data_IF_438111153400
#
_entry.id   IF_438111153400
#
_cell.length_a   1.000
_cell.length_b   1.000
_cell.length_c   1.000
_cell.angle_alpha   90.00
_cell.angle_beta   90.00
_cell.angle_gamma   90.00
#
_symmetry.space_group_name_H-M   'P 1'
#
loop_
_entity.id
_entity.type
_entity.pdbx_description
1 polymer ?
#
# COMPACT_ATOMS: atom_id res chain seq x y z
N UNK A 1 3.63 31.24 29.46
CA UNK A 1 3.53 29.50 29.68
C UNK A 1 2.86 28.61 29.20
N UNK A 2 1.33 28.99 28.99
CA UNK A 2 0.10 28.34 28.55
C UNK A 2 0.04 27.81 27.27
N UNK A 3 0.80 28.53 26.16
CA UNK A 3 0.87 28.16 24.69
C UNK A 3 1.91 26.61 24.74
N UNK A 4 2.95 26.90 25.36
CA UNK A 4 4.35 25.23 25.46
C UNK A 4 2.92 23.77 25.96
N UNK A 5 2.47 24.16 26.65
CA UNK A 5 1.90 22.93 27.88
C UNK A 5 0.58 22.31 26.21
N UNK A 6 -0.13 23.31 25.88
CA UNK A 6 -0.94 22.91 24.71
C UNK A 6 -0.52 22.00 23.49
N UNK A 7 0.57 22.53 23.24
CA UNK A 7 1.26 22.40 21.91
C UNK A 7 2.42 20.84 22.42
N UNK A 8 2.47 20.91 23.77
CA UNK A 8 2.89 19.01 23.96
C UNK A 8 1.64 18.34 24.27
N UNK A 9 0.63 18.76 25.03
CA UNK A 9 -0.42 17.81 25.08
C UNK A 9 -1.02 17.16 23.04
N UNK A 10 -0.84 18.26 22.41
CA UNK A 10 -1.21 17.66 21.03
C UNK A 10 -0.48 16.60 20.61
N UNK A 11 1.05 17.09 20.71
CA UNK A 11 2.11 16.39 20.28
C UNK A 11 1.75 14.59 20.51
N UNK A 12 1.80 14.46 22.03
CA UNK A 12 1.20 13.00 22.68
C UNK A 12 -0.48 12.91 22.06
N UNK A 13 -1.17 13.43 21.91
CA UNK A 13 -2.52 13.08 21.48
C UNK A 13 -2.15 12.14 19.42
N UNK A 14 -1.26 13.35 19.19
CA UNK A 14 -1.15 12.66 17.61
C UNK A 14 -0.44 12.02 17.91
N UNK A 15 0.66 11.62 18.59
CA UNK A 15 1.54 10.19 18.52
C UNK A 15 0.52 8.96 19.22
N UNK A 16 -0.44 9.05 20.17
CA UNK A 16 -1.17 7.86 20.84
C UNK A 16 -1.73 7.62 19.78
N UNK A 17 -2.44 8.51 18.97
CA UNK A 17 -3.85 8.12 17.84
C UNK A 17 -2.87 7.37 16.96
N UNK A 18 -2.12 7.75 15.95
CA UNK A 18 -0.48 7.10 15.41
C UNK A 18 -0.53 5.93 15.82
N UNK A 19 0.13 5.30 17.13
CA UNK A 19 0.17 4.51 17.56
C UNK A 19 -0.83 3.28 17.85
N UNK A 20 -2.22 3.64 18.34
CA UNK A 20 -3.71 3.34 17.81
C UNK A 20 -3.73 2.45 16.75
N UNK A 21 -3.38 3.63 15.70
CA UNK A 21 -3.77 3.45 14.44
C UNK A 21 -3.45 2.10 13.64
N UNK A 22 -1.55 2.14 14.08
CA UNK A 22 -1.06 1.26 13.66
C UNK A 22 -1.17 0.21 14.15
N UNK A 23 -1.45 -0.39 16.13
CA UNK A 23 -1.76 -1.44 16.56
C UNK A 23 -2.88 -1.84 15.52
N UNK A 24 -4.10 -1.11 15.72
CA UNK A 24 -5.21 -1.56 14.77
C UNK A 24 -4.86 -2.31 13.45
N UNK A 25 -4.19 -1.47 12.68
CA UNK A 25 -3.68 -2.22 11.35
C UNK A 25 -3.15 -3.59 11.60
N UNK A 26 -1.98 -3.38 12.65
CA UNK A 26 -1.43 -5.05 12.61
C UNK A 26 -2.81 -6.27 13.38
N UNK A 27 -3.33 -5.22 14.48
CA UNK A 27 -4.32 -6.15 15.28
C UNK A 27 -5.30 -7.06 13.58
N UNK A 28 -5.72 -6.38 13.04
CA UNK A 28 -6.21 -7.20 11.52
C UNK A 28 -5.78 -7.73 11.17
N UNK A 29 -4.40 -6.75 10.67
CA UNK A 29 -2.70 -8.28 9.81
C UNK A 29 -3.25 -9.94 10.51
N UNK A 30 -3.11 -9.51 11.77
CA UNK A 30 -2.58 -10.72 12.42
C UNK A 30 -4.29 -11.48 12.32
N UNK A 31 -5.02 -10.98 12.73
CA UNK A 31 -6.39 -11.77 12.89
C UNK A 31 -6.63 -12.47 11.80
N UNK A 32 -6.60 -11.74 10.49
CA UNK A 32 -7.33 -12.02 9.09
C UNK A 32 -6.47 -13.10 8.95
N UNK A 33 -5.14 -13.55 9.14
CA UNK A 33 -3.93 -14.03 9.09
C UNK A 33 -4.89 -15.75 9.46
N UNK A 34 -4.74 -15.54 10.86
CA UNK A 34 -5.11 -16.61 12.12
C UNK A 34 -6.19 -16.55 11.49
N UNK A 35 -7.67 -16.36 11.12
CA UNK A 35 -8.69 -16.98 10.87
C UNK A 35 -9.10 -17.14 8.99
N UNK A 36 -7.62 -17.41 8.64
CA UNK A 36 -8.01 -17.73 7.40
C UNK A 36 -8.68 -18.48 7.07
N UNK A 37 -8.46 -19.84 7.64
CA UNK A 37 -9.29 -20.99 7.24
C UNK A 37 -10.72 -20.85 7.66
N UNK A 38 -11.07 -20.27 8.81
CA UNK A 38 -12.56 -19.91 9.09
C UNK A 38 -12.95 -19.35 8.07
N UNK A 39 -12.42 -18.06 7.18
CA UNK A 39 -12.89 -17.26 6.18
C UNK A 39 -13.47 -18.60 4.98
N UNK A 40 -12.72 -19.66 5.25
CA UNK A 40 -12.79 -20.35 3.61
C UNK A 40 -13.75 -21.91 4.23
N UNK A 41 -14.14 -21.83 5.00
CA UNK A 41 -15.06 -23.29 6.19
C UNK A 41 -16.40 -22.82 5.42
N UNK A 42 -16.84 -23.94 4.93
CA UNK A 42 -18.13 -23.68 3.98
C UNK A 42 -18.88 -24.74 4.69
N UNK A 43 -20.49 -24.26 5.05
CA UNK A 43 -20.89 -24.88 5.64
C UNK A 43 -22.61 -24.77 5.21
N UNK A 44 -23.22 -25.48 4.48
CA UNK A 44 -24.39 -25.27 3.83
C UNK A 44 -25.62 -25.02 4.56
N UNK A 45 -25.60 -25.43 5.92
CA UNK A 45 -27.17 -25.63 7.11
C UNK A 45 -26.79 -24.18 7.32
N UNK A 46 -25.58 -22.85 7.12
CA UNK A 46 -25.75 -22.09 7.50
C UNK A 46 -26.18 -20.63 6.60
N UNK A 47 -26.12 -21.25 5.53
CA UNK A 47 -26.76 -20.43 3.96
C UNK A 47 -27.59 -19.21 4.47
N UNK A 48 -27.06 -18.04 3.84
CA UNK A 48 -27.86 -16.57 3.87
C UNK A 48 -28.37 -16.37 5.06
N UNK A 49 -27.60 -16.78 6.44
CA UNK A 49 -28.07 -16.01 7.61
C UNK A 49 -28.34 -15.03 7.91
N UNK A 50 -29.08 -13.85 8.11
CA UNK A 50 -29.15 -12.49 8.89
C UNK A 50 -27.94 -12.59 9.81
N UNK A 51 -27.67 -10.98 9.89
CA UNK A 51 -27.00 -10.80 11.10
C UNK A 51 -27.25 -11.03 12.36
N UNK A 52 -26.24 -11.43 13.17
CA UNK A 52 -27.06 -11.93 14.70
C UNK A 52 -25.22 -11.49 15.42
N UNK A 53 -25.52 -12.14 16.89
CA UNK A 53 -24.49 -11.85 17.91
C UNK A 53 -23.39 -13.01 17.63
N UNK A 54 -24.23 -14.13 16.73
CA UNK A 54 -22.80 -15.30 16.51
C UNK A 54 -22.12 -14.69 15.35
N UNK A 55 -23.14 -14.18 14.46
CA UNK A 55 -22.49 -14.15 12.90
C UNK A 55 -22.98 -12.37 12.84
N UNK A 56 -21.88 -11.21 13.10
CA UNK A 56 -22.13 -10.33 12.75
C UNK A 56 -22.74 -9.52 11.71
N UNK A 57 -21.86 -9.87 10.44
CA UNK A 57 -22.54 -9.46 9.05
C UNK A 57 -23.26 -10.54 8.23
N UNK A 58 -23.36 -11.22 8.84
CA UNK A 58 -24.33 -12.97 8.59
C UNK A 58 -24.00 -13.83 7.97
N UNK A 59 -24.21 -14.32 7.40
CA UNK A 59 -23.66 -15.86 6.07
C UNK A 59 -23.90 -15.54 5.00
N UNK A 60 -22.93 -15.93 3.76
CA UNK A 60 -23.25 -16.20 2.25
C UNK A 60 -23.64 -17.31 2.02
N UNK A 61 -24.04 -17.16 0.71
CA UNK A 61 -24.74 -18.26 0.23
C UNK A 61 -24.01 -20.12 0.26
N UNK A 62 -22.65 -19.77 0.55
CA UNK A 62 -21.78 -20.83 1.26
C UNK A 62 -21.86 -21.78 2.69
N UNK A 63 -22.22 -20.15 3.40
CA UNK A 63 -22.60 -20.65 4.65
C UNK A 63 -21.41 -20.07 5.75
N UNK A 64 -20.75 -19.09 4.79
CA UNK A 64 -19.70 -18.83 5.71
C UNK A 64 -19.11 -17.63 5.97
N UNK A 65 -18.70 -17.12 7.11
CA UNK A 65 -19.01 -15.86 8.21
C UNK A 65 -18.50 -14.54 7.40
N UNK A 66 -19.52 -13.78 6.84
CA UNK A 66 -18.98 -12.44 6.26
C UNK A 66 -18.11 -11.66 7.21
N UNK A 67 -18.11 -11.78 8.20
CA UNK A 67 -17.38 -10.82 9.46
C UNK A 67 -15.58 -11.28 9.11
N UNK A 68 -15.66 -12.50 9.29
CA UNK A 68 -13.92 -13.63 9.00
C UNK A 68 -13.44 -13.12 7.82
N UNK A 69 -14.25 -12.94 6.95
CA UNK A 69 -14.37 -12.78 5.41
C UNK A 69 -13.47 -11.60 5.00
N UNK A 70 -14.42 -10.17 5.68
CA UNK A 70 -14.10 -9.10 5.62
C UNK A 70 -12.75 -9.07 6.44
N UNK A 71 -12.20 -9.27 7.74
CA UNK A 71 -11.36 -9.30 8.35
C UNK A 71 -10.04 -10.07 7.41
N UNK A 72 -10.20 -11.15 6.77
CA UNK A 72 -9.20 -11.65 5.98
C UNK A 72 -9.31 -11.11 4.54
N UNK A 73 -10.02 -10.68 4.39
CA UNK A 73 -10.00 -9.93 3.45
C UNK A 73 -9.15 -8.25 3.18
N UNK A 74 -9.32 -7.76 4.42
CA UNK A 74 -8.70 -6.47 4.55
C UNK A 74 -7.01 -7.29 5.30
N UNK A 75 -7.00 -7.96 5.95
CA UNK A 75 -5.44 -8.56 6.00
C UNK A 75 -4.84 -8.69 4.86
N UNK A 76 -4.82 -8.98 3.53
CA UNK A 76 -5.08 -9.46 3.04
C UNK A 76 -4.50 -7.75 2.17
N UNK A 77 -5.38 -6.91 2.03
CA UNK A 77 -5.34 -5.84 1.34
C UNK A 77 -4.34 -4.93 1.96
N UNK A 78 -3.94 -5.04 3.60
CA UNK A 78 -2.56 -4.11 4.14
C UNK A 78 -1.40 -4.90 3.92
N UNK A 79 -1.12 -6.17 3.41
CA UNK A 79 -0.49 -6.88 3.10
C UNK A 79 0.44 -6.37 1.71
N UNK A 80 -0.60 -6.56 1.33
CA UNK A 80 -0.30 -6.12 -0.89
C UNK A 80 0.08 -4.17 -0.49
N UNK A 81 -1.02 -3.50 0.47
CA UNK A 81 -0.39 -2.40 0.17
C UNK A 81 1.03 -1.76 0.71
N UNK A 82 1.46 -2.84 1.88
CA UNK A 82 2.41 -2.82 2.98
C UNK A 82 3.93 -3.05 2.51
N UNK A 83 3.91 -4.30 1.06
CA UNK A 83 4.97 -4.72 0.21
C UNK A 83 5.00 -4.20 -0.93
N UNK A 84 4.03 -3.36 -1.53
CA UNK A 84 4.33 -2.70 -2.68
C UNK A 84 4.41 -1.21 -2.31
N UNK A 85 4.06 -0.68 -1.13
CA UNK A 85 4.56 0.80 -0.57
C UNK A 85 6.40 0.74 -0.60
N UNK A 86 6.51 -0.75 0.29
CA UNK A 86 8.11 -0.76 0.45
C UNK A 86 8.78 -1.12 -1.06
N UNK A 87 8.31 -1.99 -1.46
CA UNK A 87 8.89 -2.24 -3.14
C UNK A 87 9.11 -0.61 -3.74
N UNK A 88 8.18 -0.24 -4.01
CA UNK A 88 7.86 1.07 -4.54
C UNK A 88 8.72 2.07 -4.09
N UNK A 89 8.74 2.33 -3.08
CA UNK A 89 9.71 3.13 -2.20
C UNK A 89 11.00 2.65 -2.44
N UNK A 90 12.02 1.71 -2.64
CA UNK A 90 13.18 1.43 -2.77
C UNK A 90 13.29 1.57 -4.13
N UNK A 91 12.54 1.12 -5.52
CA UNK A 91 12.93 1.56 -6.37
C UNK A 91 13.37 2.91 -7.30
N UNK A 92 11.70 3.98 -6.61
CA UNK A 92 11.68 5.20 -6.93
C UNK A 92 12.92 5.88 -5.87
N UNK A 93 12.94 5.63 -5.09
CA UNK A 93 14.61 6.14 -4.59
C UNK A 93 16.00 5.80 -5.14
N UNK A 94 16.14 4.52 -5.68
CA UNK A 94 16.93 4.14 -6.55
C UNK A 94 17.23 5.09 -7.76
N UNK A 95 16.14 4.75 -8.54
CA UNK A 95 15.91 5.29 -10.31
C UNK A 95 15.60 6.67 -9.70
N UNK A 96 14.97 7.23 -8.91
CA UNK A 96 14.61 8.78 -8.73
C UNK A 96 16.22 9.77 -8.42
N UNK A 97 17.03 9.41 -7.79
CA UNK A 97 18.12 9.28 -6.98
C UNK A 97 19.03 9.38 -8.07
N UNK A 98 19.10 7.88 -8.85
CA UNK A 98 19.90 8.06 -10.33
C UNK A 98 19.41 8.64 -11.59
N UNK A 99 18.44 9.15 -11.90
CA UNK A 99 17.73 10.15 -12.96
C UNK A 99 18.36 11.63 -12.45
N UNK A 100 18.40 11.98 -11.02
CA UNK A 100 19.24 13.37 -10.44
C UNK A 100 20.63 13.49 -10.46
N UNK A 101 21.25 12.52 -9.99
CA UNK A 101 22.33 12.41 -9.91
C UNK A 101 23.64 12.29 -11.14
N UNK A 102 23.30 11.12 -11.89
CA UNK A 102 24.55 10.90 -12.83
C UNK A 102 24.11 11.26 -14.27
N UNK A 103 23.33 12.60 -14.31
CA UNK A 103 23.95 13.31 -15.49
C UNK A 103 22.84 12.85 -16.94
N UNK A 104 22.70 14.16 -17.63
CA UNK A 104 21.77 14.32 -18.61
C UNK A 104 21.16 12.74 -18.90
N UNK A 105 21.82 11.72 -19.44
CA UNK A 105 21.90 10.36 -20.33
C UNK A 105 20.88 9.58 -19.52
N UNK A 106 21.57 9.58 -18.20
CA UNK A 106 20.44 8.54 -16.94
C UNK A 106 19.38 9.61 -17.32
N UNK A 107 19.11 10.87 -16.75
CA UNK A 107 18.06 11.10 -16.71
C UNK A 107 16.88 11.01 -17.46
N UNK A 108 17.54 11.51 -18.99
CA UNK A 108 16.28 10.73 -20.00
C UNK A 108 16.31 9.40 -20.26
N UNK A 109 16.82 8.49 -20.39
CA UNK A 109 16.79 7.09 -20.19
C UNK A 109 15.84 6.88 -18.84
N UNK A 110 15.95 6.95 -17.83
CA UNK A 110 15.00 6.73 -16.93
C UNK A 110 13.39 7.53 -17.09
N UNK A 111 13.55 8.96 -17.30
CA UNK A 111 12.66 9.33 -17.39
C UNK A 111 11.53 9.07 -18.53
N UNK A 112 12.42 8.66 -19.55
CA UNK A 112 11.38 7.97 -20.63
C UNK A 112 11.01 6.76 -20.33
N UNK A 113 11.56 5.68 -19.17
CA UNK A 113 10.51 4.45 -19.16
C UNK A 113 9.68 4.99 -18.02
N UNK A 114 9.84 5.68 -17.11
CA UNK A 114 8.73 6.52 -16.79
C UNK A 114 7.98 7.08 -17.48
N UNK A 115 7.86 8.40 -18.29
CA UNK A 115 6.81 8.39 -19.46
C UNK A 115 6.08 7.10 -20.01
N UNK A 116 7.01 5.91 -20.17
CA UNK A 116 6.30 5.17 -20.87
C UNK A 116 5.36 4.67 -20.13
N UNK A 117 6.01 3.85 -18.61
CA UNK A 117 4.81 3.54 -17.75
C UNK A 117 3.72 4.56 -17.33
N UNK A 118 4.22 5.65 -17.37
CA UNK A 118 2.53 6.96 -16.98
C UNK A 118 1.51 7.20 -18.12
N UNK A 119 2.27 7.01 -19.77
CA UNK A 119 1.83 6.85 -20.90
C UNK A 119 0.28 5.62 -21.08
N UNK A 120 0.36 4.56 -20.55
CA UNK A 120 -0.72 3.84 -20.41
C UNK A 120 -1.85 3.84 -18.95
N UNK A 121 -2.75 3.62 -19.15
CA UNK A 121 -3.87 3.82 -18.41
C UNK A 121 -3.44 3.14 -17.21
N UNK A 122 -2.97 3.19 -15.60
CA UNK A 122 -2.73 3.16 -14.85
C UNK A 122 -3.25 1.31 -14.77
N UNK A 123 -4.87 1.74 -14.54
CA UNK A 123 -5.55 0.20 -14.17
C UNK A 123 -5.17 -1.07 -15.49
N UNK A 124 -5.42 -0.94 -16.70
CA UNK A 124 -5.46 -1.05 -18.08
C UNK A 124 -3.61 -1.97 -17.67
N UNK A 125 -2.62 -1.33 -17.19
CA UNK A 125 -1.58 -1.94 -17.48
C UNK A 125 -1.51 -2.51 -16.12
N UNK A 126 -1.80 -2.32 -14.88
CA UNK A 126 -2.18 -3.20 -13.55
C UNK A 126 -2.88 -4.48 -14.22
N UNK A 127 -4.30 -4.42 -14.66
CA UNK A 127 -4.72 -5.69 -15.23
C UNK A 127 -3.65 -6.44 -16.23
N UNK A 128 -3.56 -6.15 -17.28
CA UNK A 128 -2.23 -6.84 -17.77
C UNK A 128 -1.30 -7.56 -17.63
N UNK A 129 -0.63 -6.86 -16.24
CA UNK A 129 0.09 -7.44 -15.61
C UNK A 129 0.15 -8.28 -14.95
N UNK A 130 -0.77 -8.43 -14.29
CA UNK A 130 -1.80 -9.35 -12.96
C UNK A 130 -1.94 -10.66 -14.19
N UNK A 131 -2.54 -10.46 -15.30
CA UNK A 131 -2.64 -11.33 -15.83
C UNK A 131 -2.20 -12.38 -17.04
N UNK A 132 -0.86 -11.89 -16.99
CA UNK A 132 0.42 -11.83 -17.75
C UNK A 132 1.25 -12.92 -16.62
N UNK A 133 1.40 -12.63 -15.13
CA UNK A 133 1.68 -12.85 -13.99
C UNK A 133 1.26 -14.31 -13.31
N UNK A 134 0.06 -14.10 -13.91
CA UNK A 134 -1.30 -14.99 -12.69
C UNK A 134 -1.87 -14.69 -12.31
N UNK A 135 -2.91 -15.13 -11.81
CA UNK A 135 -4.10 -14.49 -10.67
C UNK A 135 -4.00 -14.62 -9.37
N UNK A 136 -4.65 -14.03 -8.85
CA UNK A 136 -4.97 -13.58 -7.29
C UNK A 136 -3.07 -12.55 -6.59
N UNK A 137 -2.69 -13.14 -5.51
CA UNK A 137 -1.99 -12.34 -4.70
C UNK A 137 -0.76 -11.52 -5.36
N UNK A 138 -0.10 -12.46 -6.15
CA UNK A 138 1.41 -12.47 -6.66
C UNK A 138 0.92 -11.56 -7.84
N UNK A 139 -0.28 -11.85 -8.55
CA UNK A 139 0.05 -11.07 -10.05
C UNK A 139 -0.49 -9.32 -9.63
N UNK A 140 -1.72 -9.26 -8.71
CA UNK A 140 -1.59 -7.91 -8.14
C UNK A 140 -0.48 -7.49 -7.24
N UNK A 141 0.26 -8.20 -6.35
CA UNK A 141 1.55 -7.25 -5.76
C UNK A 141 2.56 -6.87 -6.48
N UNK A 142 2.80 -7.70 -8.03
CA UNK A 142 3.61 -7.29 -8.66
C UNK A 142 3.27 -6.65 -9.85
N UNK A 143 1.86 -6.21 -9.98
CA UNK A 143 1.41 -5.41 -11.42
C UNK A 143 1.42 -3.70 -10.34
N UNK A 144 0.70 -3.89 -8.88
CA UNK A 144 1.26 -2.65 -8.51
C UNK A 144 2.46 -1.82 -8.11
N UNK A 145 3.55 -3.15 -8.05
CA UNK A 145 4.58 -2.43 -7.63
C UNK A 145 5.88 -2.39 -9.07
N UNK A 146 5.17 -2.38 -10.34
CA UNK A 146 6.00 -2.21 -11.56
C UNK A 146 4.92 -1.09 -12.06
N UNK A 147 4.09 -0.59 -11.07
CA UNK A 147 2.87 0.70 -11.81
C UNK A 147 3.55 1.86 -10.93
N UNK A 148 3.16 1.77 -9.28
CA UNK A 148 3.71 2.79 -8.20
C UNK A 148 4.71 3.71 -8.41
N UNK A 149 6.08 2.71 -8.96
CA UNK A 149 7.41 3.91 -8.05
C UNK A 149 7.50 4.65 -9.03
N UNK A 150 7.15 4.94 -10.57
CA UNK A 150 7.07 5.92 -11.34
C UNK A 150 6.87 7.32 -10.79
N UNK A 151 5.18 7.48 -10.35
CA UNK A 151 4.90 8.70 -9.56
C UNK A 151 6.17 9.07 -8.54
N UNK A 152 6.51 8.40 -7.57
CA UNK A 152 7.28 8.89 -6.44
C UNK A 152 8.71 8.63 -6.72
N UNK A 153 9.29 8.07 -8.19
CA UNK A 153 10.53 8.13 -8.47
C UNK A 153 10.83 10.09 -9.22
N UNK A 154 9.35 10.12 -9.77
CA UNK A 154 9.19 11.75 -10.60
C UNK A 154 9.64 12.69 -9.11
N UNK A 155 8.59 12.15 -8.68
CA UNK A 155 8.69 13.21 -7.26
C UNK A 155 10.18 13.54 -6.40
N UNK A 156 11.03 12.15 -6.29
CA UNK A 156 12.04 12.40 -5.76
C UNK A 156 13.71 12.79 -6.62
N UNK A 157 13.17 12.39 -7.84
CA UNK A 157 13.71 12.79 -8.74
C UNK A 157 14.23 14.68 -9.20
N UNK A 158 12.90 15.51 -8.38
CA UNK A 158 12.44 16.80 -8.68
C UNK A 158 13.11 17.58 -7.31
N UNK A 159 12.69 16.86 -5.99
CA UNK A 159 13.41 17.00 -4.53
C UNK A 159 15.08 16.94 -4.74
N UNK A 160 15.79 16.02 -5.19
CA UNK A 160 17.29 16.06 -5.36
C UNK A 160 17.60 17.18 -6.54
N UNK A 161 16.90 17.22 -7.57
CA UNK A 161 17.09 18.59 -8.11
C UNK A 161 17.40 19.53 -7.68
N UNK A 162 16.43 20.11 -6.70
CA UNK A 162 16.27 21.41 -5.68
C UNK A 162 16.89 21.51 -4.76
N UNK A 163 17.45 20.05 -4.33
CA UNK A 163 18.44 20.18 -2.91
C UNK A 163 19.91 20.54 -3.96
N UNK A 164 20.41 19.96 -4.86
CA UNK A 164 20.87 20.27 -5.65
C UNK A 164 21.52 21.41 -6.14
N UNK A 165 20.87 22.43 -6.45
CA UNK A 165 20.68 24.10 -7.22
C UNK A 165 20.39 24.95 -5.71
N UNK A 166 19.98 24.06 -4.33
CA UNK A 166 19.94 24.92 -3.12
C UNK A 166 21.77 25.36 -2.45
N UNK A 167 21.55 26.80 -2.20
CA UNK A 167 23.17 27.35 -1.39
C UNK A 167 23.89 26.47 -0.75
N UNK A 168 22.99 26.09 0.50
CA UNK A 168 23.83 25.05 1.57
C UNK A 168 24.97 23.84 0.83
N UNK A 169 24.96 23.78 -0.38
CA UNK A 169 25.43 21.98 -1.02
C UNK A 169 26.71 22.99 -1.73
N UNK A 170 26.38 24.32 -2.57
CA UNK A 170 27.54 24.72 -2.87
C UNK A 170 28.66 25.37 -2.36
N UNK A 171 28.80 25.16 -1.03
CA UNK A 171 29.61 25.58 -0.45
C UNK A 171 30.84 24.57 -0.42
#
# INVERSE_FOLDING_TARGET
MSAQRHRWNRRKAMAALLAVSVLLLAAIAIAGQVLREQALATDFTRKNLPPSLAYPFGTDWMGRDMFVRSLTGLSISIRIGLLTACISAVVAFILGTMAACLGRTADAVIGGIIDLVMGIPHILLLILISFAVGKGFWGVLIGISLTHWTSLARLLRGEVIQLRESQYIQI
#
